data_IF_451067803247
#
_entry.id   IF_451067803247
#
_cell.length_a   1.000
_cell.length_b   1.000
_cell.length_c   1.000
_cell.angle_alpha   90.00
_cell.angle_beta   90.00
_cell.angle_gamma   90.00
#
_symmetry.space_group_name_H-M   'P 1'
#
loop_
_entity.id
_entity.type
_entity.pdbx_description
1 polymer ?
#
# COMPACT_ATOMS: atom_id res chain seq x y z
N UNK A 1 10.69 -16.64 21.61
CA UNK A 1 10.18 -16.43 20.11
C UNK A 1 10.03 -17.97 19.85
N UNK A 2 8.32 -18.06 20.22
CA UNK A 2 7.73 -19.09 19.48
C UNK A 2 7.05 -19.61 18.24
N UNK A 3 8.18 -20.24 17.89
CA UNK A 3 7.94 -21.28 16.24
C UNK A 3 6.57 -21.16 16.34
N UNK A 4 5.58 -20.44 15.50
CA UNK A 4 4.50 -21.47 15.59
C UNK A 4 3.94 -22.60 14.77
N UNK A 5 4.09 -23.75 15.67
CA UNK A 5 3.71 -25.23 14.93
C UNK A 5 2.10 -24.99 14.26
N UNK A 6 2.52 -25.33 13.32
CA UNK A 6 1.31 -25.07 12.28
C UNK A 6 -0.22 -25.61 12.88
N UNK A 7 -1.20 -24.84 12.43
CA UNK A 7 -2.66 -24.98 13.09
C UNK A 7 -3.48 -25.89 12.49
N UNK A 8 -2.57 -26.13 11.24
CA UNK A 8 -3.21 -27.39 10.10
C UNK A 8 -4.09 -28.63 10.97
N UNK A 9 -5.45 -28.73 10.42
CA UNK A 9 -6.24 -30.04 10.53
C UNK A 9 -4.89 -31.16 10.04
N UNK A 10 -5.72 -32.38 10.61
CA UNK A 10 -5.02 -33.47 10.38
C UNK A 10 -5.39 -33.85 9.24
N UNK A 11 -4.25 -33.62 7.91
CA UNK A 11 -5.59 -33.95 6.55
C UNK A 11 -4.36 -35.39 5.86
N UNK A 12 -4.50 -35.80 4.74
CA UNK A 12 -4.00 -37.06 4.75
C UNK A 12 -2.64 -36.56 4.06
N UNK A 13 -1.58 -37.44 3.74
CA UNK A 13 -0.41 -36.94 4.00
C UNK A 13 0.46 -36.43 2.49
N UNK A 14 0.19 -36.91 1.47
CA UNK A 14 -0.20 -35.89 0.40
C UNK A 14 -1.29 -34.55 -0.08
N UNK A 15 -1.95 -34.50 1.00
CA UNK A 15 -2.87 -32.78 0.97
C UNK A 15 -1.83 -32.28 1.70
N UNK A 16 -0.98 -32.92 2.80
CA UNK A 16 -0.21 -32.34 3.63
C UNK A 16 1.23 -31.63 3.20
N UNK A 17 1.45 -32.27 2.36
CA UNK A 17 2.92 -32.47 1.48
C UNK A 17 2.78 -31.23 0.57
N UNK A 18 1.08 -31.43 0.00
CA UNK A 18 1.20 -30.43 -1.11
C UNK A 18 0.81 -28.82 -0.30
N UNK A 19 0.44 -28.86 1.03
CA UNK A 19 0.43 -27.67 1.60
C UNK A 19 1.54 -27.10 1.93
N UNK A 20 3.10 -27.79 2.28
CA UNK A 20 4.21 -27.68 2.35
C UNK A 20 4.73 -27.49 1.41
N UNK A 21 4.70 -27.85 0.13
CA UNK A 21 5.32 -27.45 -1.36
C UNK A 21 4.91 -25.99 -1.84
N UNK A 22 3.97 -25.52 -1.26
CA UNK A 22 3.63 -24.16 -1.65
C UNK A 22 3.43 -22.92 -0.37
N UNK A 23 4.14 -23.30 1.18
CA UNK A 23 4.85 -22.91 1.67
C UNK A 23 3.34 -22.52 3.11
N UNK A 24 2.50 -23.15 2.93
CA UNK A 24 0.84 -22.77 3.76
C UNK A 24 1.22 -24.03 4.93
N UNK A 25 1.23 -23.24 5.66
CA UNK A 25 1.59 -24.18 7.26
C UNK A 25 0.89 -23.63 8.71
N UNK A 26 -0.45 -22.87 8.10
CA UNK A 26 -1.17 -22.10 8.74
C UNK A 26 -2.94 -21.36 8.40
N UNK A 27 -3.67 -21.81 8.83
CA UNK A 27 -5.58 -21.73 8.46
C UNK A 27 -5.27 -19.95 7.96
N UNK A 28 -4.78 -19.29 8.50
CA UNK A 28 -4.56 -17.83 8.35
C UNK A 28 -3.81 -17.38 6.46
N UNK A 29 -3.41 -18.24 6.49
CA UNK A 29 -3.05 -18.36 5.01
C UNK A 29 -3.95 -19.43 3.67
N UNK A 30 -4.62 -20.02 4.52
CA UNK A 30 -5.68 -20.12 3.85
C UNK A 30 -6.35 -19.34 3.25
N UNK A 31 -6.93 -18.31 4.44
CA UNK A 31 -7.84 -17.24 3.64
C UNK A 31 -7.67 -16.88 2.28
N UNK A 32 -6.31 -16.42 1.99
CA UNK A 32 -5.73 -15.99 0.70
C UNK A 32 -5.74 -16.49 -0.71
N UNK A 33 -6.38 -17.74 -0.40
CA UNK A 33 -6.33 -18.56 -1.53
C UNK A 33 -7.50 -19.43 -1.47
N UNK A 34 -8.15 -19.88 -2.80
CA UNK A 34 -9.38 -20.00 -2.92
C UNK A 34 -9.35 -21.93 -2.88
N UNK A 35 -10.73 -22.45 -2.72
CA UNK A 35 -11.24 -24.02 -2.94
C UNK A 35 -10.32 -24.06 -4.25
N UNK A 36 -10.55 -23.63 -5.30
CA UNK A 36 -10.55 -23.83 -6.83
C UNK A 36 -8.07 -23.77 -6.72
N UNK A 37 -7.94 -23.14 -6.38
CA UNK A 37 -6.46 -23.15 -6.81
C UNK A 37 -5.73 -24.63 -5.41
N UNK A 38 -7.09 -24.16 -4.28
CA UNK A 38 -6.35 -25.31 -3.59
C UNK A 38 -6.00 -26.86 -4.01
N UNK A 39 -7.67 -26.92 -4.89
CA UNK A 39 -7.31 -28.41 -5.47
C UNK A 39 -6.56 -28.75 -6.88
N UNK A 40 -6.03 -27.61 -7.22
CA UNK A 40 -4.94 -27.53 -8.50
C UNK A 40 -3.62 -28.32 -7.74
N UNK A 41 -2.85 -28.16 -6.41
CA UNK A 41 -2.13 -28.99 -5.98
C UNK A 41 -2.32 -30.53 -6.36
N UNK A 42 -1.53 -30.84 -6.26
CA UNK A 42 -1.52 -32.82 -6.65
C UNK A 42 -1.35 -33.19 -5.10
N UNK A 43 -2.28 -33.74 -5.13
CA UNK A 43 -2.59 -34.74 -3.39
C UNK A 43 -3.70 -33.98 -3.12
N UNK A 44 -4.20 -32.97 -3.42
CA UNK A 44 -5.20 -32.08 -2.21
C UNK A 44 -6.23 -32.48 -3.25
N UNK A 45 -7.23 -33.11 -2.61
CA UNK A 45 -8.86 -33.59 -2.56
C UNK A 45 -9.82 -33.93 -1.43
N UNK A 46 -11.06 -33.60 -2.22
CA UNK A 46 -12.08 -32.80 -1.59
C UNK A 46 -12.31 -33.30 0.17
N UNK A 47 -11.82 -34.51 0.68
CA UNK A 47 -11.78 -34.24 1.49
C UNK A 47 -10.90 -33.59 2.40
N UNK A 48 -9.79 -33.57 2.16
CA UNK A 48 -8.87 -32.44 2.50
C UNK A 48 -8.99 -31.29 2.70
N UNK A 49 -9.78 -31.06 1.60
CA UNK A 49 -10.96 -29.37 1.47
C UNK A 49 -11.93 -29.34 2.28
N UNK A 50 -12.39 -30.47 2.42
CA UNK A 50 -13.72 -30.53 3.54
C UNK A 50 -13.14 -30.25 4.81
N UNK A 51 -11.99 -30.56 5.51
CA UNK A 51 -11.73 -30.74 7.02
C UNK A 51 -10.93 -29.61 6.81
N UNK A 52 -9.98 -28.88 6.02
CA UNK A 52 -9.54 -27.06 5.98
C UNK A 52 -10.50 -26.26 6.05
N UNK A 53 -11.89 -26.37 5.58
CA UNK A 53 -13.04 -25.37 5.34
C UNK A 53 -13.49 -25.76 6.89
N UNK A 54 -14.11 -27.23 7.82
CA UNK A 54 -14.22 -26.94 9.03
C UNK A 54 -13.47 -26.13 9.81
N UNK A 55 -12.00 -26.46 9.78
CA UNK A 55 -11.34 -25.87 10.76
C UNK A 55 -10.96 -24.48 10.27
N UNK A 56 -11.63 -23.70 9.48
CA UNK A 56 -11.71 -22.36 9.07
C UNK A 56 -12.97 -22.02 9.77
N UNK A 57 -13.87 -22.21 9.55
CA UNK A 57 -15.07 -22.45 9.68
C UNK A 57 -15.00 -22.36 11.29
N UNK A 58 -14.52 -23.51 12.58
CA UNK A 58 -14.37 -23.15 13.86
C UNK A 58 -13.48 -22.21 14.47
N UNK A 59 -12.95 -20.94 13.36
CA UNK A 59 -12.44 -19.87 13.66
C UNK A 59 -12.93 -18.61 13.00
N UNK A 60 -14.26 -18.39 12.97
CA UNK A 60 -15.08 -17.44 12.14
C UNK A 60 -13.94 -17.41 10.99
N UNK A 61 -13.43 -17.92 10.14
CA UNK A 61 -12.71 -18.08 8.98
C UNK A 61 -13.39 -18.87 7.51
N UNK A 62 -12.97 -17.70 6.44
CA UNK A 62 -13.52 -18.85 5.11
C UNK A 62 -12.05 -18.33 4.59
N UNK A 63 -12.75 -19.58 3.23
CA UNK A 63 -11.12 -19.82 1.75
C UNK A 63 -11.72 -18.14 1.29
N UNK A 64 -10.97 -17.90 0.27
CA UNK A 64 -11.01 -16.97 -0.16
C UNK A 64 -11.99 -16.99 -1.21
N UNK A 65 -13.26 -16.15 -1.89
CA UNK A 65 -13.82 -16.72 -2.93
C UNK A 65 -13.60 -15.89 -4.77
N UNK A 66 -12.17 -15.24 -4.54
CA UNK A 66 -11.26 -15.20 -5.59
C UNK A 66 -9.71 -15.32 -4.94
N UNK A 67 -8.96 -15.87 -6.14
CA UNK A 67 -7.53 -15.11 -6.22
C UNK A 67 -6.91 -13.96 -6.98
N UNK A 68 -6.02 -13.25 -6.45
CA UNK A 68 -5.47 -12.14 -7.34
C UNK A 68 -6.31 -11.47 -8.02
N UNK A 69 -6.47 -10.72 -9.41
CA UNK A 69 -7.47 -9.79 -9.76
C UNK A 69 -8.87 -10.01 -9.80
N UNK A 70 -10.13 -10.12 -9.54
CA UNK A 70 -11.60 -10.70 -9.91
C UNK A 70 -11.82 -9.77 -10.97
N UNK A 71 -12.72 -9.31 -12.16
CA UNK A 71 -12.82 -9.08 -13.08
C UNK A 71 -14.11 -7.92 -13.05
N UNK A 72 -14.58 -6.95 -11.47
CA UNK A 72 -14.75 -6.08 -11.03
C UNK A 72 -13.41 -5.08 -10.46
N UNK A 73 -12.42 -5.27 -10.26
CA UNK A 73 -11.24 -4.89 -9.99
C UNK A 73 -10.19 -4.82 -11.49
N UNK A 74 -10.44 -5.21 -12.11
CA UNK A 74 -9.62 -5.24 -13.40
C UNK A 74 -10.49 -4.39 -13.94
N UNK A 75 -12.05 -4.27 -14.17
CA UNK A 75 -12.70 -3.17 -14.88
C UNK A 75 -12.59 -2.01 -13.83
N UNK A 76 -12.28 -2.07 -13.03
CA UNK A 76 -12.39 -0.18 -12.02
C UNK A 76 -10.98 -0.10 -12.04
N UNK A 77 -9.86 -0.81 -12.55
CA UNK A 77 -8.29 -0.42 -13.41
C UNK A 77 -8.59 0.07 -14.57
N UNK A 78 -9.16 -0.34 -15.42
CA UNK A 78 -9.53 -0.08 -16.62
C UNK A 78 -10.28 0.98 -16.94
N UNK A 79 -10.98 1.81 -16.24
CA UNK A 79 -12.12 2.74 -15.69
C UNK A 79 -11.09 3.78 -15.62
N UNK A 80 -9.63 3.92 -14.99
CA UNK A 80 -9.11 4.76 -14.17
C UNK A 80 -8.47 5.65 -15.51
N UNK A 81 -8.42 5.18 -17.07
CA UNK A 81 -8.20 5.63 -18.41
C UNK A 81 -9.89 5.93 -19.19
N UNK A 82 -10.46 5.93 -18.12
CA UNK A 82 -12.29 6.90 -18.32
C UNK A 82 -11.76 7.72 -19.09
N UNK A 83 -11.86 8.62 -20.28
CA UNK A 83 -12.26 10.16 -20.56
C UNK A 83 -13.59 10.42 -19.59
N UNK A 84 -14.98 9.87 -19.13
CA UNK A 84 -15.61 10.26 -18.21
C UNK A 84 -15.62 10.33 -16.80
N UNK A 85 -15.28 11.55 -16.38
CA UNK A 85 -14.86 11.84 -14.98
C UNK A 85 -15.49 11.24 -13.86
N UNK A 86 -17.15 10.81 -14.45
CA UNK A 86 -17.92 9.94 -13.41
C UNK A 86 -17.07 8.56 -13.31
N UNK A 87 -16.89 8.46 -14.31
CA UNK A 87 -16.79 6.92 -14.48
C UNK A 87 -14.99 7.10 -13.95
N UNK A 88 -14.13 7.70 -14.36
CA UNK A 88 -12.90 7.89 -13.51
C UNK A 88 -13.41 7.95 -12.15
N UNK A 89 -13.52 8.88 -11.79
CA UNK A 89 -14.40 9.22 -10.23
C UNK A 89 -14.56 7.56 -9.22
N UNK A 90 -15.86 6.77 -9.56
CA UNK A 90 -16.36 5.67 -9.09
C UNK A 90 -15.27 4.51 -9.05
N UNK A 91 -14.37 4.55 -10.28
CA UNK A 91 -13.10 3.61 -10.35
C UNK A 91 -12.09 3.85 -8.85
N UNK A 92 -11.74 4.99 -9.36
CA UNK A 92 -11.14 5.57 -8.18
C UNK A 92 -11.48 4.98 -6.89
N UNK A 93 -13.00 5.91 -6.13
CA UNK A 93 -12.88 5.64 -4.78
C UNK A 93 -13.19 4.01 -4.21
N UNK A 94 -13.87 3.55 -5.46
CA UNK A 94 -14.14 1.42 -5.30
C UNK A 94 -12.38 1.46 -4.62
N UNK A 95 -11.64 1.26 -5.96
CA UNK A 95 -10.32 1.00 -5.32
C UNK A 95 -9.26 1.29 -4.26
N UNK A 96 -9.63 2.90 -3.83
CA UNK A 96 -9.11 2.87 -3.05
C UNK A 96 -9.59 2.93 -1.28
N UNK A 97 -11.03 2.84 -1.41
CA UNK A 97 -11.74 1.63 -0.33
C UNK A 97 -11.34 0.25 -0.24
N UNK A 98 -10.80 -0.72 -1.85
CA UNK A 98 -10.36 -1.65 -1.29
C UNK A 98 -9.46 -2.04 -0.61
N UNK A 99 -8.32 -1.01 -1.52
CA UNK A 99 -6.50 -1.17 -0.92
C UNK A 99 -6.50 -0.47 0.53
N UNK A 100 -7.51 -0.11 0.93
CA UNK A 100 -7.40 0.73 2.55
C UNK A 100 -7.10 -0.38 3.52
N UNK A 101 -7.24 -2.04 2.93
CA UNK A 101 -7.08 -3.25 3.51
C UNK A 101 -5.52 -3.52 2.54
N UNK A 102 -5.18 -4.54 3.04
CA UNK A 102 -4.19 -5.61 2.61
C UNK A 102 -4.95 -6.46 1.50
N UNK A 103 -4.24 -6.22 0.09
CA UNK A 103 -5.22 -7.13 -1.58
C UNK A 103 -3.77 -7.99 -1.69
N UNK A 104 -4.70 -9.21 -2.67
CA UNK A 104 -3.86 -9.90 -3.05
C UNK A 104 -3.36 -9.84 -4.48
N UNK A 105 -4.19 -9.24 -5.41
CA UNK A 105 -3.92 -8.83 -6.71
C UNK A 105 -2.84 -7.17 -6.80
N UNK A 106 -2.08 -6.88 -5.72
CA UNK A 106 -1.22 -5.64 -6.05
C UNK A 106 -0.36 -6.03 -7.12
N UNK A 107 0.69 -7.26 -6.85
CA UNK A 107 1.49 -7.93 -8.36
C UNK A 107 0.80 -7.26 -9.86
N UNK A 108 -0.39 -7.60 -9.95
CA UNK A 108 -0.99 -7.77 -11.34
C UNK A 108 -1.45 -6.79 -11.40
N UNK A 109 -1.68 -5.28 -10.94
CA UNK A 109 -1.51 -4.02 -11.06
C UNK A 109 -0.79 -3.13 -10.69
N UNK A 110 0.63 -3.73 -10.25
CA UNK A 110 2.08 -2.69 -10.29
C UNK A 110 2.53 -2.12 -10.99
N UNK A 111 2.79 -2.80 -12.63
CA UNK A 111 3.23 -2.24 -13.64
C UNK A 111 2.50 -1.13 -14.37
N UNK A 112 1.28 -1.43 -14.56
CA UNK A 112 0.47 -0.21 -15.20
C UNK A 112 0.07 0.63 -14.29
N UNK A 113 0.01 0.70 -13.24
CA UNK A 113 -0.03 2.08 -12.09
C UNK A 113 1.07 2.50 -12.05
N UNK A 114 2.46 2.32 -11.95
CA UNK A 114 3.61 2.74 -12.33
C UNK A 114 3.99 3.42 -13.49
N UNK A 115 3.26 2.97 -14.54
CA UNK A 115 3.26 3.49 -16.06
C UNK A 115 2.62 4.69 -16.02
N UNK A 116 1.45 4.43 -15.21
CA UNK A 116 -0.07 5.87 -15.02
C UNK A 116 1.11 7.02 -14.58
N UNK A 117 1.97 6.91 -13.66
CA UNK A 117 2.75 8.09 -13.21
C UNK A 117 3.37 8.98 -13.88
N UNK A 118 3.47 8.45 -15.27
CA UNK A 118 3.95 9.16 -15.90
C UNK A 118 2.85 9.83 -17.51
N UNK A 119 1.82 9.77 -17.10
CA UNK A 119 0.62 9.64 -18.07
C UNK A 119 0.01 10.93 -18.49
N UNK A 120 -0.20 11.39 -19.58
CA UNK A 120 -0.63 12.49 -20.60
C UNK A 120 -1.71 13.14 -19.48
N UNK A 121 -2.23 12.47 -18.89
CA UNK A 121 -3.32 12.82 -18.16
C UNK A 121 -2.88 13.31 -16.59
N UNK A 122 -3.15 14.11 -16.06
CA UNK A 122 -2.94 14.49 -14.91
C UNK A 122 -3.60 13.93 -13.78
N UNK A 123 -5.31 13.93 -13.99
CA UNK A 123 -5.97 12.47 -13.40
C UNK A 123 -5.82 10.99 -13.44
N UNK A 124 -5.38 10.79 -14.26
CA UNK A 124 -4.60 9.34 -14.11
C UNK A 124 -3.23 8.86 -13.24
N UNK A 125 -2.13 10.57 -13.56
CA UNK A 125 -1.32 10.33 -12.52
C UNK A 125 -1.47 10.57 -10.93
N UNK A 126 -2.50 11.58 -10.63
CA UNK A 126 -3.35 11.26 -9.28
C UNK A 126 -3.60 10.32 -8.71
N UNK A 127 -4.35 9.72 -9.68
CA UNK A 127 -5.03 8.09 -9.13
C UNK A 127 -3.62 6.97 -8.75
N UNK A 128 -3.11 6.91 -10.10
CA UNK A 128 -1.99 5.76 -9.75
C UNK A 128 -1.60 5.91 -8.71
N UNK A 129 -1.05 7.36 -8.06
CA UNK A 129 -0.23 7.63 -7.28
C UNK A 129 -0.54 7.13 -6.35
N UNK A 130 -1.52 7.84 -5.81
CA UNK A 130 -2.67 7.34 -4.46
C UNK A 130 -2.86 5.91 -4.53
N UNK A 131 -3.39 4.82 -5.51
CA UNK A 131 -3.53 3.87 -5.19
C UNK A 131 -2.11 3.38 -4.95
N UNK A 132 -0.72 3.34 -5.91
CA UNK A 132 0.60 2.92 -5.36
C UNK A 132 0.68 2.69 -4.12
N UNK A 133 0.81 3.68 -3.57
CA UNK A 133 1.01 4.39 -1.94
C UNK A 133 -0.07 3.69 -1.06
N UNK A 134 -1.12 3.20 -1.54
CA UNK A 134 -2.08 2.43 -0.81
C UNK A 134 -0.99 0.94 -0.82
N UNK A 135 -1.13 0.27 -2.18
CA UNK A 135 -0.55 -1.00 -2.61
C UNK A 135 0.67 -1.37 -1.68
N UNK A 136 1.36 -0.34 -0.64
CA UNK A 136 2.93 -0.76 -0.27
C UNK A 136 2.28 -1.59 0.71
N UNK A 137 0.88 -1.75 1.34
CA UNK A 137 0.49 -2.79 2.25
C UNK A 137 0.79 -3.96 2.15
N UNK A 138 0.67 -4.33 0.78
CA UNK A 138 0.14 -5.44 -0.19
C UNK A 138 1.98 -5.97 -1.13
N UNK A 139 2.32 -5.45 -0.49
CA UNK A 139 4.22 -5.46 -1.52
C UNK A 139 5.09 -6.00 -0.37
N UNK A 140 4.83 -7.67 -0.10
CA UNK A 140 6.25 -7.97 0.67
C UNK A 140 7.20 -9.03 0.20
N UNK A 141 7.21 -8.39 -1.30
CA UNK A 141 8.46 -8.68 -2.10
C UNK A 141 9.22 -7.31 -2.52
N UNK A 142 8.74 -6.15 -1.94
CA UNK A 142 9.30 -4.89 -1.72
C UNK A 142 9.70 -4.13 -3.35
N UNK A 143 8.61 -4.08 -4.64
CA UNK A 143 8.21 -3.66 -5.76
C UNK A 143 8.55 -2.10 -5.36
N UNK A 144 8.00 -1.77 -4.10
CA UNK A 144 8.05 0.00 -4.07
C UNK A 144 9.42 0.20 -3.46
N UNK A 145 10.38 -0.22 -3.33
CA UNK A 145 12.07 -0.12 -3.10
C UNK A 145 12.90 0.15 -4.21
N UNK A 146 12.28 -0.70 -5.62
CA UNK A 146 12.74 -0.10 -6.86
C UNK A 146 11.89 1.02 -7.29
N UNK A 147 10.67 1.66 -6.87
CA UNK A 147 9.95 2.27 -7.70
C UNK A 147 9.55 3.80 -7.20
N UNK A 148 9.62 3.32 -5.36
CA UNK A 148 9.69 4.38 -4.72
C UNK A 148 10.33 5.91 -5.48
N UNK A 149 11.17 5.89 -6.28
CA UNK A 149 11.96 7.26 -6.67
C UNK A 149 11.21 7.80 -7.70
N UNK A 150 10.26 7.21 -8.86
CA UNK A 150 8.89 7.08 -9.35
C UNK A 150 7.99 8.06 -9.39
N UNK A 151 7.48 7.52 -7.68
CA UNK A 151 6.08 7.79 -7.16
C UNK A 151 6.68 9.63 -6.34
N UNK A 152 7.92 9.16 -5.75
CA UNK A 152 8.47 10.39 -4.82
C UNK A 152 8.91 12.19 -6.13
N UNK A 153 8.69 11.45 -7.35
CA UNK A 153 8.73 12.63 -8.57
C UNK A 153 7.61 13.11 -8.88
N UNK A 154 6.38 12.43 -8.65
CA UNK A 154 5.30 13.03 -8.84
C UNK A 154 4.76 14.26 -8.26
N UNK A 155 5.55 14.09 -6.36
CA UNK A 155 5.29 15.16 -5.74
C UNK A 155 6.10 16.76 -6.33
N UNK A 156 6.09 16.59 -8.10
CA UNK A 156 6.82 18.04 -8.25
C UNK A 156 6.18 17.52 -9.87
N UNK A 157 4.85 17.13 -10.13
CA UNK A 157 4.14 17.41 -11.13
C UNK A 157 3.79 18.95 -11.46
N UNK A 158 3.39 19.30 -13.08
CA UNK A 158 3.70 20.33 -13.59
C UNK A 158 2.22 20.66 -12.75
N UNK A 159 1.39 20.00 -12.70
CA UNK A 159 0.15 20.33 -12.03
C UNK A 159 0.04 19.80 -10.62
N UNK A 160 0.25 21.40 -9.64
CA UNK A 160 0.54 21.64 -8.68
C UNK A 160 -0.87 20.69 -8.00
N UNK A 161 -1.54 20.34 -8.10
CA UNK A 161 -2.99 19.67 -7.52
C UNK A 161 -2.61 17.69 -7.57
N UNK A 162 -1.87 17.45 -8.67
CA UNK A 162 -1.59 15.98 -8.97
C UNK A 162 -0.68 15.63 -7.85
N UNK A 163 0.51 16.74 -7.97
CA UNK A 163 1.51 16.64 -7.04
C UNK A 163 1.26 16.77 -5.40
N UNK A 164 -0.22 17.35 -4.93
CA UNK A 164 -0.44 17.56 -3.79
C UNK A 164 -1.33 16.17 -3.33
N UNK A 165 -2.13 15.80 -3.99
CA UNK A 165 -2.85 14.12 -4.24
C UNK A 165 -1.59 13.16 -3.67
N UNK A 166 -0.25 13.11 -4.48
CA UNK A 166 0.55 12.12 -4.32
C UNK A 166 1.37 12.69 -2.87
N UNK A 167 1.52 13.95 -2.42
CA UNK A 167 1.96 14.20 -1.15
C UNK A 167 1.83 13.97 0.19
N UNK A 168 0.35 13.74 -0.09
CA UNK A 168 -0.82 13.70 0.85
C UNK A 168 -0.68 12.32 1.21
N UNK A 169 -0.26 11.45 -0.08
CA UNK A 169 -0.88 10.01 0.35
C UNK A 169 0.58 9.22 0.45
N UNK A 170 1.61 9.80 -0.18
CA UNK A 170 2.85 9.44 0.02
C UNK A 170 3.39 8.11 1.52
N UNK A 171 3.04 9.10 2.69
CA UNK A 171 2.90 8.48 3.69
C UNK A 171 2.71 7.48 3.68
N UNK A 172 1.90 6.40 2.83
CA UNK A 172 0.71 5.07 3.47
C UNK A 172 2.27 4.50 2.55
N UNK A 173 2.91 4.84 1.72
CA UNK A 173 4.37 3.91 2.03
C UNK A 173 5.11 2.75 3.02
N UNK A 174 4.82 4.04 4.09
CA UNK A 174 5.45 3.59 5.34
C UNK A 174 5.10 2.38 5.75
N UNK A 175 3.71 2.32 5.59
CA UNK A 175 2.88 1.06 6.43
C UNK A 175 3.01 -0.17 5.86
N UNK A 176 3.93 -0.01 4.71
CA UNK A 176 4.75 -1.90 4.11
C UNK A 176 5.88 -2.23 5.17
N UNK A 177 6.14 -1.52 6.78
CA UNK A 177 6.90 -1.84 7.43
C UNK A 177 8.23 -1.05 7.29
N UNK A 178 8.95 -1.32 8.71
CA UNK A 178 10.48 -0.46 9.00
C UNK A 178 11.17 0.00 8.13
N UNK A 179 11.32 -0.73 6.72
CA UNK A 179 12.21 -0.64 6.22
C UNK A 179 11.59 0.82 4.94
N UNK A 180 9.96 0.36 4.64
CA UNK A 180 9.25 1.17 4.09
C UNK A 180 9.29 2.68 4.56
N UNK A 181 8.92 2.74 6.06
CA UNK A 181 9.18 4.03 6.59
C UNK A 181 10.45 4.65 6.60
N UNK A 182 11.95 3.83 6.82
CA UNK A 182 13.10 5.00 6.15
C UNK A 182 12.44 5.33 4.92
N UNK A 183 12.43 4.72 4.29
CA UNK A 183 12.70 5.12 2.57
C UNK A 183 11.58 6.45 2.21
N UNK A 184 10.44 6.51 2.98
CA UNK A 184 9.63 7.41 2.80
C UNK A 184 10.03 8.76 4.00
N UNK A 185 10.79 8.55 4.77
CA UNK A 185 11.12 9.85 5.77
C UNK A 185 12.59 10.21 4.88
N UNK A 186 13.34 9.34 4.18
CA UNK A 186 14.50 9.74 2.93
C UNK A 186 14.07 10.63 2.18
N UNK A 187 12.75 10.36 1.52
CA UNK A 187 12.48 10.36 0.32
C UNK A 187 11.67 11.82 0.58
N UNK A 188 11.08 12.06 2.29
CA UNK A 188 10.50 13.29 2.52
C UNK A 188 11.48 14.54 2.66
N UNK A 189 12.42 13.71 3.63
CA UNK A 189 13.31 14.92 3.60
C UNK A 189 14.05 15.51 2.65
N UNK A 190 14.68 14.54 1.84
CA UNK A 190 15.17 15.43 0.49
C UNK A 190 14.26 16.24 -0.41
N UNK A 191 12.93 16.04 -0.33
CA UNK A 191 11.83 16.84 -0.55
C UNK A 191 11.48 18.14 -0.10
N UNK A 192 11.73 18.01 1.14
CA UNK A 192 11.63 19.73 2.16
C UNK A 192 12.52 20.26 1.85
N UNK A 193 14.36 19.81 1.09
CA UNK A 193 15.37 20.46 0.89
C UNK A 193 15.22 21.18 -0.70
N UNK A 194 14.72 19.80 -1.18
CA UNK A 194 14.64 20.44 -2.69
C UNK A 194 13.81 21.27 -3.30
N UNK A 195 12.31 21.65 -2.57
CA UNK A 195 11.32 22.40 -2.72
C UNK A 195 12.07 24.08 -2.35
N UNK A 196 13.13 24.24 -1.91
CA UNK A 196 13.47 25.90 -1.57
C UNK A 196 13.29 27.12 -2.13
N UNK A 197 12.98 26.22 -4.00
CA UNK A 197 13.25 27.15 -5.20
C UNK A 197 11.98 27.40 -5.38
N UNK A 198 11.14 26.60 -5.30
CA UNK A 198 9.64 26.58 -5.81
C UNK A 198 8.74 26.93 -5.27
N UNK A 199 7.67 27.76 -6.33
CA UNK A 199 6.74 28.48 -5.79
C UNK A 199 5.92 28.35 -4.97
N UNK A 200 5.55 27.33 -4.49
CA UNK A 200 4.47 26.30 -3.41
C UNK A 200 5.73 25.91 -2.22
N UNK A 201 6.76 26.08 -2.09
CA UNK A 201 7.74 25.72 -0.89
C UNK A 201 7.12 25.52 -0.05
N UNK A 202 6.50 26.48 0.72
CA UNK A 202 5.90 26.46 1.83
C UNK A 202 4.62 25.73 2.88
N UNK A 203 4.14 25.55 1.08
CA UNK A 203 2.93 24.34 1.12
C UNK A 203 3.41 23.11 1.49
N UNK A 204 4.50 22.75 -0.10
CA UNK A 204 5.14 21.51 0.12
C UNK A 204 5.47 21.47 1.27
N UNK A 205 6.32 21.79 2.16
CA UNK A 205 6.83 21.46 3.54
C UNK A 205 5.71 21.19 3.66
N UNK A 206 4.89 22.27 4.39
CA UNK A 206 3.58 22.27 5.52
C UNK A 206 2.86 20.30 5.20
N UNK A 207 2.56 19.91 3.89
CA UNK A 207 2.13 18.67 3.27
C UNK A 207 2.86 17.62 3.72
N UNK A 208 4.41 17.87 3.66
CA UNK A 208 5.50 16.85 4.56
C UNK A 208 5.52 16.65 5.55
N UNK A 209 5.15 17.56 6.31
CA UNK A 209 4.70 17.78 7.93
C UNK A 209 3.54 16.71 8.03
N UNK A 210 2.68 16.97 7.64
CA UNK A 210 1.53 16.26 7.56
C UNK A 210 1.08 15.22 7.20
N UNK A 211 2.16 14.66 6.44
CA UNK A 211 2.82 13.38 6.03
C UNK A 211 3.56 12.33 7.06
N UNK A 212 4.37 12.99 7.79
CA UNK A 212 5.41 12.55 8.23
C UNK A 212 4.51 12.12 9.55
N UNK A 213 3.51 12.87 9.98
CA UNK A 213 2.54 13.28 11.20
C UNK A 213 1.72 11.92 11.11
N UNK A 214 0.98 11.80 9.87
CA UNK A 214 -0.24 10.50 9.85
C UNK A 214 0.66 9.50 9.53
N UNK A 215 2.54 8.99 9.49
CA UNK A 215 2.89 7.99 9.22
C UNK A 215 3.23 7.46 11.11
N UNK A 216 3.57 8.63 11.55
CA UNK A 216 4.01 8.79 12.89
C UNK A 216 2.45 8.15 14.04
N UNK A 217 1.39 9.00 13.83
CA UNK A 217 0.11 8.15 14.08
C UNK A 217 0.02 6.65 13.73
N UNK A 218 0.26 6.53 12.48
CA UNK A 218 0.04 5.34 12.27
C UNK A 218 0.82 3.76 12.83
N UNK A 219 1.89 4.29 13.12
CA UNK A 219 3.29 3.49 13.44
C UNK A 219 3.84 3.68 14.80
N UNK A 220 3.77 4.93 15.37
CA UNK A 220 4.45 5.16 16.73
C UNK A 220 5.76 5.42 16.88
N UNK A 221 6.51 5.51 15.36
CA UNK A 221 8.12 5.39 15.58
C UNK A 221 8.61 6.78 15.83
N UNK A 222 9.23 6.62 16.85
CA UNK A 222 9.91 8.03 17.55
C UNK A 222 10.85 8.78 16.29
N UNK A 223 11.57 7.88 15.87
CA UNK A 223 12.48 8.33 14.73
C UNK A 223 11.70 9.33 13.19
N UNK A 224 10.67 9.10 13.30
CA UNK A 224 9.71 9.87 12.05
C UNK A 224 9.43 11.20 12.87
N UNK A 225 9.09 11.56 14.30
CA UNK A 225 8.70 12.42 15.09
C UNK A 225 10.38 13.21 15.14
N UNK A 226 11.27 12.50 15.07
CA UNK A 226 12.75 13.11 15.43
C UNK A 226 13.00 13.86 14.23
N UNK A 227 12.69 13.23 13.26
CA UNK A 227 12.89 14.01 11.52
C UNK A 227 12.20 14.73 11.65
N UNK A 228 10.86 14.60 11.55
CA UNK A 228 9.81 15.79 11.09
C UNK A 228 10.19 17.21 12.52
N UNK A 229 10.56 16.64 13.67
CA UNK A 229 10.64 17.83 14.02
C UNK A 229 12.35 18.70 13.72
N UNK A 230 13.52 17.70 13.49
CA UNK A 230 14.39 18.44 12.69
C UNK A 230 14.60 19.56 11.51
N UNK A 231 13.68 18.77 10.88
CA UNK A 231 12.93 20.00 9.52
C UNK A 231 12.18 21.07 10.19
N UNK A 232 11.99 20.93 11.05
CA UNK A 232 10.91 22.03 11.44
C UNK A 232 11.78 22.85 11.65
N UNK A 233 13.15 22.75 12.76
CA UNK A 233 14.35 23.57 13.65
C UNK A 233 14.62 24.09 12.06
N UNK A 234 14.89 23.45 11.24
CA UNK A 234 15.76 23.95 10.12
C UNK A 234 14.96 24.94 9.00
N UNK A 235 13.90 25.40 9.23
CA UNK A 235 13.05 26.62 8.45
C UNK A 235 13.09 27.82 9.34
N UNK A 236 14.09 28.28 8.98
CA UNK A 236 14.55 29.91 8.99
C UNK A 236 13.55 31.04 9.28
N UNK A 237 12.36 30.83 8.34
CA UNK A 237 11.37 31.43 8.83
C UNK A 237 10.48 31.37 9.70
N UNK A 238 10.28 31.90 11.40
CA UNK A 238 10.23 31.87 12.66
C UNK A 238 8.28 31.42 12.12
N UNK A 239 8.02 32.24 11.01
CA UNK A 239 6.02 32.09 11.25
C UNK A 239 5.88 30.73 10.68
N UNK A 240 6.42 30.39 9.47
CA UNK A 240 6.31 28.84 8.64
C UNK A 240 7.09 27.74 9.50
N UNK A 241 7.95 28.09 10.61
CA UNK A 241 8.33 27.03 11.88
C UNK A 241 7.30 26.37 12.92
N UNK A 242 6.58 27.80 13.20
CA UNK A 242 5.64 27.56 13.93
C UNK A 242 3.87 27.24 13.13
N UNK A 243 4.01 27.38 11.72
CA UNK A 243 3.02 26.81 11.19
C UNK A 243 3.02 25.19 11.49
N UNK A 244 4.75 24.57 10.93
CA UNK A 244 4.53 23.20 10.83
C UNK A 244 4.79 22.81 12.36
N UNK A 245 5.20 23.16 13.24
CA UNK A 245 4.80 22.52 14.81
C UNK A 245 3.54 22.91 14.80
N UNK A 246 2.60 23.49 14.16
CA UNK A 246 1.38 23.29 14.88
C UNK A 246 0.31 21.94 14.53
N UNK A 247 1.34 21.06 13.17
CA UNK A 247 0.37 19.90 13.09
C UNK A 247 1.32 18.96 13.94
N UNK A 248 2.26 18.90 15.04
CA UNK A 248 2.31 18.16 15.60
C UNK A 248 1.61 18.38 17.48
N UNK A 249 0.71 19.34 16.95
CA UNK A 249 0.24 20.14 18.41
C UNK A 249 -1.39 18.72 18.70
N UNK A 250 -0.88 17.64 19.03
CA UNK A 250 -2.01 16.99 19.83
C UNK A 250 -1.66 15.99 20.75
#
# INVERSE_FOLDING_TARGET
MNSKVGDLPKIAAPAQRALQSVDITTLEQLTKITEAELMQLHGMGPNALGKLRQALAERGLAFCKHSGMDKTIRAHLDNILAEDGQTQFKAFDYLMRETEKPVDWAYEAWDELVDGLTHKDNHVRAITSQLLANLAKSDPKGRMFKDFDKLLNVTKDERFVTARHCMQNIWKVGLGGKNAQQLVVKGLEKRFHECVTEKNCTLIRYDIQVALNNLYTATTSSEIKEKALELIESEKDARYRKKYAGVWKK
#
